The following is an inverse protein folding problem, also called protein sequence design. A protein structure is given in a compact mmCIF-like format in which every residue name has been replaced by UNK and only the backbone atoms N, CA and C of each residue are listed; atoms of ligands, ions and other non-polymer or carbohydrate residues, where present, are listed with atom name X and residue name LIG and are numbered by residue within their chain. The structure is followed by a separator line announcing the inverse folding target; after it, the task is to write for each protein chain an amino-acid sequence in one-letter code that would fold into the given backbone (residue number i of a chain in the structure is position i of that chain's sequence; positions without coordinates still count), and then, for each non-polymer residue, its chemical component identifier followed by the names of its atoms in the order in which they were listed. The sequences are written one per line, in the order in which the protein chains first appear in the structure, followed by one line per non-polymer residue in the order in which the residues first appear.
data_IF_221256916121
#
_entry.id   IF_221256916121
#
_cell.length_a   1.000
_cell.length_b   1.000
_cell.length_c   1.000
_cell.angle_alpha   90.00
_cell.angle_beta   90.00
_cell.angle_gamma   90.00
#
_symmetry.space_group_name_H-M   'P 1'
#
loop_
_entity.id
_entity.type
_entity.pdbx_description
1 polymer ?
#
# COMPACT_ATOMS: atom_id res chain seq x y z
N UNK A 1 2.04 15.85 7.27
CA UNK A 1 2.67 16.13 5.87
C UNK A 1 4.74 16.49 5.69
N UNK A 2 4.75 17.24 6.96
CA UNK A 2 5.71 17.90 7.36
C UNK A 2 6.85 17.14 7.54
N UNK A 3 6.63 16.15 8.51
CA UNK A 3 7.98 15.53 8.68
C UNK A 3 8.18 14.37 8.01
N UNK A 4 7.13 13.41 7.12
CA UNK A 4 7.53 12.71 5.68
C UNK A 4 8.29 13.19 4.68
N UNK A 5 7.86 14.54 4.62
CA UNK A 5 8.59 15.28 3.45
C UNK A 5 9.64 15.97 4.08
N UNK A 6 9.98 16.35 5.14
CA UNK A 6 11.71 16.83 5.48
C UNK A 6 12.86 15.70 5.49
N UNK A 7 12.42 14.51 6.20
CA UNK A 7 13.56 13.65 5.64
C UNK A 7 14.24 13.45 4.01
N UNK A 8 13.09 13.26 3.23
CA UNK A 8 13.77 12.78 2.10
C UNK A 8 14.56 14.16 1.17
N UNK A 9 13.82 15.05 1.86
CA UNK A 9 14.76 16.50 1.81
C UNK A 9 16.21 17.14 2.19
N UNK A 10 15.92 16.63 3.49
CA UNK A 10 17.44 16.53 4.30
C UNK A 10 18.54 15.70 4.14
N UNK A 11 17.93 14.56 3.24
CA UNK A 11 18.92 13.08 2.28
C UNK A 11 19.23 13.83 1.49
N UNK A 12 18.37 14.46 0.70
CA UNK A 12 18.98 14.99 -0.58
C UNK A 12 19.81 16.30 -0.44
N UNK A 13 19.44 17.09 0.51
CA UNK A 13 20.06 18.53 0.79
C UNK A 13 21.47 17.70 1.39
N UNK A 14 21.97 17.21 1.99
CA UNK A 14 22.96 16.21 2.50
C UNK A 14 24.29 15.58 1.58
N UNK A 15 23.32 15.42 1.00
CA UNK A 15 24.14 14.44 -0.62
C UNK A 15 24.46 15.19 -1.33
N UNK A 16 23.58 16.06 -1.77
CA UNK A 16 24.18 17.14 -2.64
C UNK A 16 24.95 18.53 -2.10
N UNK A 17 24.95 18.24 -0.55
CA UNK A 17 26.45 18.92 -0.06
C UNK A 17 27.63 18.39 -0.47
N UNK A 18 27.81 16.78 0.04
CA UNK A 18 28.51 16.38 0.09
C UNK A 18 29.01 16.10 -1.21
N UNK A 19 28.44 15.86 -2.57
CA UNK A 19 29.17 16.04 -3.65
C UNK A 19 29.72 17.55 -4.14
N UNK A 20 28.98 18.33 -3.34
CA UNK A 20 29.41 20.03 -4.17
C UNK A 20 30.92 20.44 -3.40
N UNK A 21 30.89 19.33 -1.74
CA UNK A 21 32.30 19.78 -1.50
C UNK A 21 33.16 18.99 -1.37
N UNK A 22 33.04 18.07 -2.77
CA UNK A 22 34.09 16.88 -2.74
C UNK A 22 34.63 15.60 -1.78
N UNK A 23 33.83 15.88 -0.43
CA UNK A 23 34.26 14.65 0.55
C UNK A 23 34.84 13.56 0.41
N UNK A 24 33.91 13.11 -0.92
CA UNK A 24 34.39 11.55 -1.51
C UNK A 24 34.94 11.71 -2.80
N UNK A 25 35.68 12.22 -3.37
CA UNK A 25 36.05 12.94 -5.15
C UNK A 25 36.16 11.37 -5.75
N UNK A 26 36.43 10.40 -5.12
CA UNK A 26 36.19 8.55 -5.99
C UNK A 26 34.45 8.82 -6.66
N UNK A 27 35.00 7.88 -7.72
CA UNK A 27 33.76 7.91 -8.55
C UNK A 27 32.47 7.11 -8.02
N UNK A 28 33.14 6.10 -7.36
CA UNK A 28 32.13 5.32 -6.49
C UNK A 28 31.42 5.56 -5.46
N UNK A 29 31.86 6.56 -4.94
CA UNK A 29 30.95 7.82 -3.71
C UNK A 29 29.76 8.51 -4.36
N UNK A 30 30.53 8.92 -5.16
CA UNK A 30 30.06 10.17 -6.37
C UNK A 30 28.50 9.62 -7.04
N UNK A 31 28.64 8.40 -7.44
CA UNK A 31 27.37 7.47 -7.91
C UNK A 31 26.42 7.16 -6.62
N UNK A 32 26.90 6.55 -6.08
CA UNK A 32 26.30 6.21 -4.46
C UNK A 32 25.43 7.47 -4.06
N UNK A 33 25.99 8.76 -4.06
CA UNK A 33 25.58 10.01 -3.70
C UNK A 33 24.36 10.38 -4.56
N UNK A 34 24.76 9.98 -5.70
CA UNK A 34 23.60 10.56 -7.03
C UNK A 34 22.40 9.34 -7.02
N UNK A 35 22.91 7.95 -6.90
CA UNK A 35 21.64 6.99 -5.96
C UNK A 35 20.87 7.61 -5.21
N UNK A 36 21.37 7.94 -4.27
CA UNK A 36 20.45 8.40 -2.98
C UNK A 36 19.67 9.17 -3.41
N UNK A 37 20.22 10.25 -3.79
CA UNK A 37 19.25 11.47 -4.21
C UNK A 37 18.65 11.48 -4.93
N UNK A 38 18.73 10.55 -5.89
CA UNK A 38 17.59 10.22 -7.35
C UNK A 38 16.54 9.06 -6.69
N UNK A 39 16.55 8.24 -6.01
CA UNK A 39 15.93 7.36 -5.25
C UNK A 39 15.13 8.07 -4.39
N UNK A 40 15.31 9.02 -3.20
CA UNK A 40 14.43 9.92 -2.66
C UNK A 40 13.65 10.77 -3.34
N UNK A 41 14.36 11.80 -4.55
CA UNK A 41 13.51 12.39 -5.40
C UNK A 41 12.14 11.54 -6.04
N UNK A 42 12.44 10.25 -6.20
CA UNK A 42 11.66 9.32 -6.60
C UNK A 42 10.46 8.75 -5.83
N UNK A 43 10.70 8.89 -4.45
CA UNK A 43 10.23 8.53 -3.48
C UNK A 43 9.07 9.88 -3.18
N UNK A 44 9.32 11.21 -3.24
CA UNK A 44 8.59 12.45 -3.21
C UNK A 44 7.75 12.43 -3.99
N UNK A 45 8.07 12.05 -5.44
CA UNK A 45 7.04 12.66 -6.60
C UNK A 45 5.72 11.61 -6.31
N UNK A 46 6.24 10.26 -5.70
CA UNK A 46 5.36 9.28 -5.84
C UNK A 46 4.05 9.45 -4.71
N UNK A 47 4.72 10.19 -3.30
CA UNK A 47 4.19 10.59 -2.36
C UNK A 47 3.06 11.66 -2.77
N UNK A 48 3.79 12.58 -3.33
CA UNK A 48 2.83 13.66 -3.91
C UNK A 48 1.99 13.22 -5.29
N UNK A 49 2.10 12.40 -5.81
CA UNK A 49 1.38 11.69 -6.52
C UNK A 49 -0.42 11.39 -5.65
N UNK A 50 -0.12 10.17 -5.13
CA UNK A 50 -0.65 9.83 -4.02
C UNK A 50 -1.40 10.80 -2.87
N UNK A 51 -0.83 11.83 -2.87
CA UNK A 51 -1.55 13.61 -1.98
C UNK A 51 -2.39 14.08 -2.80
N UNK A 52 -2.09 13.83 -4.04
CA UNK A 52 -2.86 14.77 -5.11
C UNK A 52 -4.22 13.56 -5.30
N UNK A 53 -4.29 12.15 -5.66
CA UNK A 53 -5.23 11.57 -5.65
C UNK A 53 -6.44 11.50 -4.67
N UNK A 54 -5.56 11.22 -3.29
CA UNK A 54 -6.50 11.28 -2.29
C UNK A 54 -7.06 12.35 -2.47
N UNK A 55 -6.67 13.62 -2.58
CA UNK A 55 -7.32 15.11 -2.24
C UNK A 55 -8.10 15.33 -3.54
N UNK A 56 -8.35 14.41 -4.56
CA UNK A 56 -8.96 14.36 -5.85
C UNK A 56 -10.36 13.46 -4.79
N UNK A 57 -10.42 12.47 -4.40
CA UNK A 57 -11.17 11.03 -4.02
C UNK A 57 -11.79 12.30 -2.93
N UNK A 58 -11.09 12.78 -2.17
CA UNK A 58 -11.83 13.67 -0.83
C UNK A 58 -12.65 15.33 -1.20
N UNK A 59 -12.29 15.47 -2.46
CA UNK A 59 -13.26 16.57 -2.98
C UNK A 59 -14.15 16.10 -3.58
N UNK A 60 -14.55 14.95 -3.87
CA UNK A 60 -15.41 14.33 -4.78
C UNK A 60 -15.76 15.08 -6.15
N UNK A 61 -14.42 15.24 -6.57
CA UNK A 61 -13.85 15.89 -8.07
C UNK A 61 -13.99 14.56 -8.64
N UNK A 62 -13.64 13.12 -8.29
CA UNK A 62 -13.43 11.97 -9.19
C UNK A 62 -14.80 11.53 -9.32
N UNK A 63 -15.36 11.24 -10.80
CA UNK A 63 -16.32 10.43 -10.46
C UNK A 63 -15.64 8.82 -10.56
N UNK A 64 -16.88 8.16 -9.42
CA UNK A 64 -16.79 7.28 -9.74
C UNK A 64 -17.62 6.42 -10.87
N UNK A 65 -16.95 5.37 -11.55
CA UNK A 65 -17.45 4.77 -13.20
C UNK A 65 -18.02 3.37 -12.05
N UNK A 66 -19.00 3.19 -11.92
CA UNK A 66 -19.71 1.68 -11.96
C UNK A 66 -19.52 0.35 -12.78
N UNK A 67 -19.38 -0.25 -13.05
CA UNK A 67 -19.16 -1.15 -14.06
C UNK A 67 -18.96 -2.54 -13.85
N UNK A 68 -19.40 -3.09 -14.43
CA UNK A 68 -19.08 -5.32 -14.25
C UNK A 68 -17.40 -5.55 -14.97
N UNK A 69 -16.96 -6.08 -13.76
CA UNK A 69 -15.87 -6.83 -14.36
C UNK A 69 -15.74 -7.88 -13.57
N UNK A 70 -14.46 -8.59 -13.83
CA UNK A 70 -14.44 -9.61 -12.58
C UNK A 70 -13.14 -9.54 -11.75
N UNK A 71 -13.88 -9.41 -10.48
CA UNK A 71 -12.55 -9.70 -9.65
C UNK A 71 -11.79 -9.99 -9.26
N UNK A 72 -11.69 -11.69 -9.57
CA UNK A 72 -10.94 -12.53 -9.73
C UNK A 72 -9.89 -12.49 -10.26
N UNK A 73 -10.29 -12.00 -11.70
CA UNK A 73 -9.01 -11.76 -12.49
C UNK A 73 -8.25 -10.42 -12.54
N UNK A 74 -8.65 -9.44 -11.37
CA UNK A 74 -8.33 -8.44 -11.29
C UNK A 74 -7.25 -8.66 -9.98
N UNK A 75 -7.57 -9.51 -9.22
CA UNK A 75 -6.67 -9.64 -7.92
C UNK A 75 -5.35 -10.72 -8.80
N UNK A 76 -5.54 -11.37 -9.25
CA UNK A 76 -4.55 -12.23 -9.63
C UNK A 76 -3.63 -11.41 -10.68
N UNK A 77 -3.79 -10.40 -11.34
CA UNK A 77 -3.13 -9.16 -12.01
C UNK A 77 -2.20 -8.57 -10.93
N UNK A 78 -3.06 -8.18 -10.17
CA UNK A 78 -2.31 -7.36 -8.55
C UNK A 78 -1.08 -7.89 -8.38
N UNK A 79 -1.62 -9.61 -8.15
CA UNK A 79 -0.63 -10.34 -7.28
C UNK A 79 0.44 -10.97 -7.99
N UNK A 80 0.11 -11.11 -9.75
CA UNK A 80 1.15 -11.31 -10.47
C UNK A 80 2.32 -10.03 -10.52
N UNK A 81 2.00 -9.43 -10.79
CA UNK A 81 2.74 -8.06 -10.61
C UNK A 81 3.47 -7.86 -9.01
N UNK A 82 2.80 -8.50 -8.03
CA UNK A 82 3.51 -8.05 -6.63
C UNK A 82 4.60 -9.27 -6.30
N UNK A 83 4.48 -10.30 -7.56
CA UNK A 83 5.57 -11.61 -6.87
C UNK A 83 6.45 -11.33 -6.62
N UNK A 84 7.45 -10.89 -7.28
CA UNK A 84 9.03 -9.88 -7.62
C UNK A 84 9.30 -9.65 -6.44
N UNK A 85 8.25 -8.66 -5.58
CA UNK A 85 8.53 -7.93 -4.52
C UNK A 85 8.54 -8.78 -3.27
N UNK A 86 7.54 -9.83 -3.39
CA UNK A 86 7.22 -10.50 -2.49
C UNK A 86 8.48 -12.22 -2.36
N UNK A 87 8.81 -12.18 -3.16
CA UNK A 87 10.01 -13.42 -3.50
C UNK A 87 11.31 -12.56 -2.44
N UNK A 88 11.52 -10.99 -2.96
CA UNK A 88 12.75 -10.19 -2.45
C UNK A 88 12.16 -10.14 -0.76
N UNK A 89 11.16 -10.17 -0.27
CA UNK A 89 10.95 -10.33 1.55
C UNK A 89 11.15 -11.68 1.41
N UNK A 90 10.64 -12.72 0.85
CA UNK A 90 10.87 -14.14 1.38
C UNK A 90 9.30 -14.57 1.37
N UNK A 91 8.59 -14.00 0.92
CA UNK A 91 7.30 -14.12 1.26
C UNK A 91 6.60 -14.84 0.86
N UNK A 92 5.55 -15.39 0.37
CA UNK A 92 4.71 -16.17 -0.24
C UNK A 92 3.08 -15.80 -0.45
N UNK A 93 2.53 -15.43 -1.25
CA UNK A 93 1.36 -15.06 -1.92
C UNK A 93 0.96 -16.27 -2.15
N UNK A 94 -0.68 -16.76 -1.61
CA UNK A 94 -1.55 -17.53 -1.42
C UNK A 94 -2.96 -17.29 -2.06
N UNK A 95 -3.27 -17.31 -3.57
CA UNK A 95 -4.36 -16.85 -4.21
C UNK A 95 -4.73 -17.96 -5.23
N UNK A 96 -5.61 -19.04 -4.51
CA UNK A 96 -5.77 -20.34 -5.15
C UNK A 96 -7.63 -20.09 -5.76
N UNK A 97 -7.71 -19.04 -5.73
CA UNK A 97 -9.04 -18.87 -6.49
C UNK A 97 -9.17 -18.43 -7.78
N UNK A 98 -10.17 -19.71 -8.38
CA UNK A 98 -9.95 -19.93 -10.01
C UNK A 98 -11.28 -19.36 -10.08
N UNK A 99 -12.27 -19.35 -9.91
CA UNK A 99 -14.16 -19.28 -10.02
C UNK A 99 -14.13 -17.66 -10.23
N UNK A 100 -14.42 -17.66 -11.33
CA UNK A 100 -14.64 -15.93 -11.47
C UNK A 100 -15.75 -15.14 -10.70
N UNK A 101 -15.48 -13.98 -9.59
CA UNK A 101 -16.51 -13.52 -9.40
C UNK A 101 -16.67 -12.06 -9.91
N UNK A 102 -17.65 -11.77 -10.56
CA UNK A 102 -18.22 -10.76 -11.60
C UNK A 102 -19.39 -9.63 -10.11
N UNK A 103 -18.52 -8.60 -10.40
CA UNK A 103 -18.82 -7.48 -9.26
C UNK A 103 -19.24 -6.26 -10.23
N UNK A 104 -20.05 -4.94 -9.36
CA UNK A 104 -20.38 -4.10 -9.74
C UNK A 104 -19.56 -3.00 -8.94
N UNK A 105 -18.61 -2.17 -9.62
CA UNK A 105 -18.07 -0.86 -9.00
C UNK A 105 -16.79 -0.50 -9.77
N UNK A 106 -16.15 0.55 -9.27
CA UNK A 106 -14.88 1.12 -10.36
C UNK A 106 -13.73 0.40 -10.33
N UNK A 107 -13.38 -0.81 -10.95
CA UNK A 107 -12.64 -1.62 -11.37
C UNK A 107 -11.04 -0.43 -11.31
N UNK A 108 -10.75 0.39 -11.60
CA UNK A 108 -9.52 1.25 -11.39
C UNK A 108 -9.76 1.40 -10.08
N UNK A 109 -10.72 1.71 -9.26
CA UNK A 109 -10.75 2.39 -7.96
C UNK A 109 -10.18 0.62 -6.95
N UNK A 110 -11.13 -0.19 -7.41
CA UNK A 110 -11.16 -1.68 -6.49
C UNK A 110 -9.43 -2.14 -7.19
N UNK A 111 -8.79 -2.15 -8.05
CA UNK A 111 -7.58 -2.49 -8.65
C UNK A 111 -6.73 -1.65 -7.26
N UNK A 112 -6.96 -0.32 -7.32
CA UNK A 112 -5.77 0.52 -6.27
C UNK A 112 -5.86 -0.12 -5.11
N UNK A 113 -7.26 -0.32 -4.31
CA UNK A 113 -7.68 -1.15 -2.87
C UNK A 113 -6.60 -2.19 -2.83
N UNK A 114 -6.80 -3.11 -3.91
CA UNK A 114 -6.40 -4.16 -3.57
C UNK A 114 -4.88 -4.45 -3.98
N UNK A 115 -4.30 -3.46 -4.44
CA UNK A 115 -3.07 -3.04 -4.59
C UNK A 115 -2.12 -2.65 -3.18
N UNK A 116 -3.09 -1.30 -2.60
CA UNK A 116 -2.59 -0.61 -1.28
C UNK A 116 -2.32 -2.18 0.05
N UNK A 117 -3.58 -2.96 -0.39
CA UNK A 117 -3.57 -3.96 0.87
C UNK A 117 -2.45 -5.11 0.70
N UNK A 118 -2.16 -5.53 -0.45
CA UNK A 118 -1.17 -6.12 -0.93
C UNK A 118 0.04 -5.64 -0.80
N UNK A 119 0.38 -4.71 -1.15
CA UNK A 119 1.79 -3.43 -0.60
C UNK A 119 1.90 -3.70 0.50
N UNK A 120 1.00 -3.33 1.78
CA UNK A 120 1.01 -3.26 2.72
C UNK A 120 1.32 -4.87 3.45
N UNK A 121 0.60 -5.76 2.88
CA UNK A 121 0.92 -7.62 3.54
C UNK A 121 2.56 -7.28 3.32
N UNK A 122 3.03 -7.16 1.96
CA UNK A 122 4.05 -6.99 1.52
C UNK A 122 5.26 -6.68 2.73
N UNK A 123 4.62 -5.17 3.20
CA UNK A 123 5.91 -4.63 3.73
C UNK A 123 5.62 -5.22 5.41
N UNK A 124 4.58 -4.86 5.98
CA UNK A 124 4.41 -5.98 7.18
C UNK A 124 4.46 -7.56 7.15
N UNK A 125 4.60 -8.65 6.52
CA UNK A 125 4.61 -9.77 6.74
C UNK A 125 5.55 -9.80 7.22
N UNK A 126 5.73 -10.87 8.56
CA UNK A 126 6.79 -11.28 9.61
C UNK A 126 6.74 -13.01 9.58
N UNK A 127 7.16 -13.36 10.62
CA UNK A 127 7.19 -14.91 11.29
C UNK A 127 6.97 -15.62 9.58
N UNK A 128 5.98 -16.74 10.02
CA UNK A 128 6.07 -17.50 8.40
C UNK A 128 6.23 -17.45 7.41
N UNK A 129 6.14 -15.59 7.07
CA UNK A 129 6.14 -14.92 5.82
C UNK A 129 4.72 -15.48 4.99
N UNK A 130 3.71 -15.28 5.40
CA UNK A 130 2.67 -16.11 4.20
C UNK A 130 1.84 -15.03 4.18
N UNK A 131 1.41 -14.30 2.98
CA UNK A 131 -0.07 -13.31 2.46
C UNK A 131 -0.84 -14.74 2.05
N UNK A 132 -1.71 -14.24 2.79
CA UNK A 132 -3.29 -15.42 1.68
C UNK A 132 -4.30 -13.84 1.38
N UNK A 133 -4.46 -14.57 0.22
CA UNK A 133 -5.88 -14.09 0.02
C UNK A 133 -7.34 -14.71 -0.51
N UNK A 134 -8.24 -14.08 0.01
CA UNK A 134 -9.41 -14.97 0.07
C UNK A 134 -10.74 -13.93 -0.65
N UNK A 135 -11.64 -15.00 -1.55
CA UNK A 135 -12.67 -14.42 -1.52
C UNK A 135 -14.13 -15.12 -1.30
N UNK A 136 -15.57 -14.58 -0.91
CA UNK A 136 -16.48 -15.16 -0.25
C UNK A 136 -17.52 -14.25 -0.97
N UNK A 137 -18.56 -15.02 -1.62
CA UNK A 137 -19.43 -14.42 -1.75
C UNK A 137 -21.01 -14.96 -0.93
N UNK A 138 -21.66 -13.75 -0.67
CA UNK A 138 -22.53 -13.43 0.79
C UNK A 138 -23.54 -12.76 0.24
N UNK A 139 -24.68 -13.02 0.44
CA UNK A 139 -25.77 -11.89 0.69
C UNK A 139 -25.73 -10.98 -0.50
N UNK A 140 -25.13 -11.27 -1.78
CA UNK A 140 -25.06 -10.16 -3.15
C UNK A 140 -24.22 -9.55 -2.89
N UNK A 141 -22.66 -9.82 -2.03
CA UNK A 141 -21.71 -9.07 -2.15
C UNK A 141 -20.61 -10.40 -2.37
N UNK A 142 -19.31 -9.58 -2.85
CA UNK A 142 -18.24 -10.44 -2.56
C UNK A 142 -16.97 -9.40 -1.74
N UNK A 143 -16.94 -10.75 -0.43
CA UNK A 143 -16.07 -10.21 0.76
C UNK A 143 -14.68 -10.54 0.40
N UNK A 144 -13.91 -9.99 -0.03
CA UNK A 144 -12.24 -10.07 -0.16
C UNK A 144 -11.33 -9.61 1.20
N UNK A 145 -10.48 -10.38 1.59
CA UNK A 145 -9.65 -10.26 2.44
C UNK A 145 -8.34 -10.60 2.02
N UNK A 146 -7.13 -10.20 2.59
CA UNK A 146 -5.47 -10.48 2.46
C UNK A 146 -5.33 -9.95 3.97
N UNK A 147 -4.90 -11.32 4.02
CA UNK A 147 -4.09 -12.19 5.25
C UNK A 147 -2.97 -11.80 5.36
N UNK A 148 -2.03 -11.07 6.02
CA UNK A 148 -0.47 -11.46 6.36
C UNK A 148 0.00 -12.12 7.69
N UNK A 149 0.78 -12.90 7.64
CA UNK A 149 1.74 -12.97 8.85
C UNK A 149 2.74 -11.94 9.42
N UNK A 150 2.22 -11.52 10.84
CA UNK A 150 3.13 -10.74 11.38
C UNK A 150 2.29 -10.74 12.30
N UNK A 151 3.04 -9.36 13.10
CA UNK A 151 2.82 -8.58 14.07
C UNK A 151 1.23 -7.54 14.41
N UNK A 152 0.44 -8.23 15.26
CA UNK A 152 -1.06 -7.88 15.50
C UNK A 152 -1.25 -5.58 15.63
N UNK A 153 -1.74 -5.11 14.63
CA UNK A 153 -1.98 -3.99 15.28
C UNK A 153 -2.37 -3.53 16.28
N UNK A 154 -1.65 -2.68 17.73
CA UNK A 154 -2.60 -2.45 18.41
C UNK A 154 -3.65 -2.23 18.79
N UNK A 155 -4.43 -2.60 19.71
CA UNK A 155 -5.92 -2.25 19.81
C UNK A 155 -6.06 -0.34 19.53
N UNK A 156 -5.17 0.10 20.23
CA UNK A 156 -5.24 2.02 20.77
C UNK A 156 -5.05 2.37 18.94
N UNK A 157 -4.26 2.18 18.22
CA UNK A 157 -4.42 2.40 16.71
C UNK A 157 -5.07 2.15 15.58
N UNK A 158 -5.95 0.56 15.90
CA UNK A 158 -6.50 0.40 14.63
C UNK A 158 -7.48 1.41 14.25
N UNK A 159 -8.38 2.59 14.41
CA UNK A 159 -8.90 2.99 14.20
C UNK A 159 -8.28 4.54 13.34
N UNK A 160 -6.84 4.49 13.55
CA UNK A 160 -5.66 5.38 13.13
C UNK A 160 -5.53 5.60 12.15
N UNK A 161 -4.91 3.52 11.69
CA UNK A 161 -4.07 3.12 10.54
C UNK A 161 -5.00 4.20 9.52
N UNK A 162 -5.66 4.32 9.52
CA UNK A 162 -6.46 4.92 8.25
C UNK A 162 -6.49 6.60 8.12
N UNK A 163 -5.88 7.25 8.93
CA UNK A 163 -5.41 8.57 9.16
C UNK A 163 -4.10 8.68 8.09
N UNK A 164 -4.41 9.76 6.97
CA UNK A 164 -2.91 10.26 6.62
C UNK A 164 -1.86 10.02 7.14
N UNK A 165 -1.08 9.63 6.72
CA UNK A 165 0.69 9.59 7.60
C UNK A 165 0.96 8.97 8.69
N UNK A 166 -0.54 8.56 9.29
CA UNK A 166 -0.38 7.31 10.38
C UNK A 166 1.18 6.47 10.38
N UNK A 167 1.53 6.04 11.17
CA UNK A 167 1.99 4.57 11.63
C UNK A 167 2.21 4.34 12.69
N UNK A 168 1.92 2.84 12.32
CA UNK A 168 1.74 2.32 14.08
C UNK A 168 3.31 2.31 15.00
N UNK A 169 4.60 2.23 14.31
CA UNK A 169 5.92 1.95 14.80
C UNK A 169 6.87 2.49 13.73
N UNK A 170 7.27 4.15 14.10
CA UNK A 170 7.83 4.88 13.03
C UNK A 170 9.51 4.41 13.03
N UNK A 171 9.78 3.65 13.78
CA UNK A 171 11.04 2.79 14.13
C UNK A 171 11.37 1.75 12.81
N UNK A 172 10.15 1.13 12.53
CA UNK A 172 10.24 -0.07 11.61
C UNK A 172 9.91 0.15 10.13
N UNK A 173 9.59 1.76 10.20
CA UNK A 173 9.09 1.92 8.74
C UNK A 173 10.13 2.86 8.02
N UNK A 174 11.10 3.01 8.24
CA UNK A 174 12.30 3.76 7.92
C UNK A 174 12.96 2.49 6.69
N UNK A 175 12.57 1.14 7.67
CA UNK A 175 13.21 0.30 6.50
C UNK A 175 12.45 -0.74 5.64
N UNK A 176 10.99 -0.23 6.10
CA UNK A 176 10.62 -0.96 4.66
C UNK A 176 9.50 0.44 4.18
N UNK A 177 9.79 1.76 4.25
CA UNK A 177 9.65 2.55 3.31
C UNK A 177 7.85 3.03 3.11
N UNK A 178 7.28 2.94 3.97
CA UNK A 178 5.74 2.68 3.68
C UNK A 178 5.16 4.51 3.47
N UNK A 179 4.62 5.39 3.03
CA UNK A 179 4.32 6.90 3.05
C UNK A 179 3.22 7.58 4.55
N UNK A 180 2.62 6.03 4.63
CA UNK A 180 1.38 6.26 5.43
C UNK A 180 0.01 7.02 4.90
N UNK A 181 -0.15 6.66 3.11
CA UNK A 181 -0.97 7.24 2.69
C UNK A 181 -2.07 6.14 1.96
N UNK A 182 -1.27 4.93 1.89
CA UNK A 182 -2.07 3.55 1.35
C UNK A 182 -3.66 3.78 1.49
N UNK A 183 -3.53 3.04 2.98
CA UNK A 183 -4.45 3.25 3.97
C UNK A 183 -5.90 4.18 3.95
N UNK A 184 -5.47 5.10 3.73
CA UNK A 184 -5.88 6.39 3.96
C UNK A 184 -7.01 6.57 2.39
N UNK A 185 -6.25 6.24 1.38
CA UNK A 185 -6.36 6.17 -0.27
C UNK A 185 -7.66 4.69 0.10
N UNK A 186 -7.74 3.95 0.37
CA UNK A 186 -8.00 2.63 0.86
C UNK A 186 -9.77 3.44 1.59
N UNK A 187 -9.33 3.94 2.28
CA UNK A 187 -10.80 4.41 3.18
C UNK A 187 -11.45 5.88 2.41
N UNK A 188 -10.78 6.37 1.59
CA UNK A 188 -11.47 7.60 0.34
C UNK A 188 -12.39 6.71 -0.69
N UNK A 189 -11.49 5.91 -1.37
CA UNK A 189 -12.31 5.29 -2.37
C UNK A 189 -13.65 4.02 -1.92
N UNK A 190 -13.19 3.69 -0.89
CA UNK A 190 -14.48 2.89 -0.07
C UNK A 190 -15.66 4.02 -0.03
N UNK A 191 -15.28 4.73 0.88
CA UNK A 191 -16.21 5.80 1.19
C UNK A 191 -16.92 6.48 0.04
N UNK A 192 -16.21 6.49 -0.83
CA UNK A 192 -16.91 7.19 -2.36
C UNK A 192 -17.86 6.30 -2.95
N UNK A 193 -17.48 4.85 -3.03
CA UNK A 193 -18.20 3.69 -3.71
C UNK A 193 -19.43 3.45 -2.53
N UNK A 194 -19.46 3.64 -1.49
CA UNK A 194 -20.13 3.35 -0.44
C UNK A 194 -20.21 2.08 0.13
N UNK A 195 -18.77 1.63 0.19
CA UNK A 195 -18.85 0.04 0.31
C UNK A 195 -18.12 -0.13 1.37
N UNK A 196 -18.43 -1.05 2.42
CA UNK A 196 -17.76 -1.49 3.65
C UNK A 196 -16.00 -2.14 3.77
N UNK A 197 -15.45 -1.75 4.27
CA UNK A 197 -14.36 -1.81 4.24
C UNK A 197 -13.72 -2.23 5.65
N UNK A 198 -12.46 -2.77 6.33
CA UNK A 198 -12.13 -2.95 7.21
C UNK A 198 -11.06 -3.68 7.86
N UNK A 199 -10.28 -3.61 9.19
CA UNK A 199 -9.15 -4.82 9.20
C UNK A 199 -9.51 -5.78 10.86
N UNK A 200 -8.89 -6.23 10.64
CA UNK A 200 -9.23 -7.24 12.07
C UNK A 200 -7.98 -8.29 12.13
N UNK A 201 -7.78 -8.32 13.16
CA UNK A 201 -6.34 -9.04 14.27
C UNK A 201 -6.52 -10.39 14.39
N UNK A 202 -5.40 -11.24 14.11
CA UNK A 202 -5.35 -12.66 14.68
C UNK A 202 -4.36 -12.73 15.63
N UNK A 203 -3.57 -13.59 16.15
CA UNK A 203 -2.62 -13.87 17.24
C UNK A 203 -1.20 -13.95 16.45
N UNK A 204 -1.71 -14.08 15.22
CA UNK A 204 -0.15 -14.52 14.09
C UNK A 204 -0.16 -13.51 13.03
N UNK A 205 -1.02 -12.21 13.01
CA UNK A 205 -1.47 -11.54 12.01
C UNK A 205 -2.26 -10.79 11.77
N UNK A 206 -2.72 -9.84 10.55
CA UNK A 206 -3.21 -8.74 10.39
C UNK A 206 -4.22 -9.14 9.25
N UNK A 207 -5.57 -9.28 8.76
CA UNK A 207 -6.48 -9.43 7.55
C UNK A 207 -7.14 -7.30 7.76
N UNK A 208 -6.42 -7.02 6.49
CA UNK A 208 -7.60 -6.06 5.63
C UNK A 208 -8.71 -6.81 4.57
N UNK A 209 -9.63 -6.29 4.47
CA UNK A 209 -10.70 -6.47 3.97
C UNK A 209 -11.94 -5.50 3.36
N UNK A 210 -12.53 -6.24 2.14
CA UNK A 210 -13.37 -5.13 1.68
C UNK A 210 -14.55 -5.69 1.13
N UNK A 211 -15.58 -4.92 0.64
CA UNK A 211 -16.59 -5.88 0.39
C UNK A 211 -17.20 -4.74 -0.91
N UNK A 212 -17.63 -5.58 -1.83
CA UNK A 212 -18.48 -4.75 -3.43
C UNK A 212 -19.60 -5.67 -3.45
N UNK A 213 -20.41 -5.21 -4.28
CA UNK A 213 -21.77 -5.58 -4.83
C UNK A 213 -21.52 -6.85 -6.23
N UNK A 214 -22.54 -7.54 -6.16
CA UNK A 214 -21.92 -8.53 -7.24
C UNK A 214 -23.40 -8.88 -8.02
#
# INVERSE_FOLDING_TARGET
VSHELKTPIALIQGYAEGLKECINDDAESRDFYCEVIMDEAAKMNNMVRKLLTLNHLESGKDAIVFERFDLTKLIHSVVNSAELLADQKGAKILFNETESHYVWADEFKTEEVVTNFVSNAINHVDFDKVIEIKMKKENGKVHTSVFNTGVPIPEADIDKIWIKFYKVDKARTREYGGSGIGLSIVKAIMDSMHQKFGVKNYDNGVEFWFEVEC
#
